data_IF_361619177551
#
_entry.id   IF_361619177551
#
_cell.length_a   1.000
_cell.length_b   1.000
_cell.length_c   1.000
_cell.angle_alpha   90.00
_cell.angle_beta   90.00
_cell.angle_gamma   90.00
#
_symmetry.space_group_name_H-M   'P 1'
#
loop_
_entity.id
_entity.type
_entity.pdbx_description
1 polymer ?
#
# COMPACT_ATOMS: atom_id res chain seq x y z
N UNK A 1 -0.96 -15.84 -11.37
CA UNK A 1 0.31 -15.20 -11.36
C UNK A 1 0.52 -13.94 -11.22
N UNK A 2 2.23 -12.95 -11.27
CA UNK A 2 1.43 -11.21 -11.61
C UNK A 2 3.08 -10.96 -11.89
N UNK A 3 3.51 -9.86 -12.61
CA UNK A 3 4.68 -9.49 -12.92
C UNK A 3 5.47 -8.41 -12.05
N UNK A 4 6.40 -9.05 -11.16
CA UNK A 4 7.23 -7.70 -10.60
C UNK A 4 8.35 -7.89 -10.65
N UNK A 5 8.36 -6.13 -11.35
CA UNK A 5 10.06 -5.67 -11.58
C UNK A 5 10.19 -4.38 -11.42
N UNK A 6 11.39 -4.42 -10.41
CA UNK A 6 12.36 -3.23 -10.08
C UNK A 6 11.34 -2.88 -9.06
N UNK A 7 10.44 -3.61 -8.21
CA UNK A 7 9.90 -3.21 -6.82
C UNK A 7 8.34 -3.01 -7.34
N UNK A 8 7.79 -3.07 -8.62
CA UNK A 8 6.77 -2.21 -9.13
C UNK A 8 6.02 -3.72 -9.90
N UNK A 9 4.46 -4.11 -9.07
CA UNK A 9 3.74 -5.07 -9.67
C UNK A 9 2.62 -3.92 -10.78
N UNK A 10 3.20 -4.93 -12.07
CA UNK A 10 2.46 -4.29 -13.12
C UNK A 10 1.37 -4.75 -13.58
N UNK A 11 0.86 -6.36 -13.38
CA UNK A 11 0.25 -6.82 -14.18
C UNK A 11 -0.38 -8.42 -12.85
N UNK A 12 -1.66 -8.29 -12.84
CA UNK A 12 -2.70 -9.75 -12.29
C UNK A 12 -2.84 -10.90 -13.01
N UNK A 13 -2.52 -11.67 -13.19
CA UNK A 13 -2.86 -13.08 -13.92
C UNK A 13 -4.09 -13.89 -12.84
N UNK A 14 -5.27 -13.65 -12.14
CA UNK A 14 -5.68 -14.40 -11.80
C UNK A 14 -6.58 -15.90 -12.35
N UNK A 15 -6.66 -16.88 -11.67
CA UNK A 15 -7.96 -17.86 -12.06
C UNK A 15 -8.94 -17.39 -12.41
N UNK A 16 -9.60 -18.08 -13.32
CA UNK A 16 -11.13 -17.58 -13.63
C UNK A 16 -11.79 -17.67 -12.91
N UNK A 17 -11.68 -18.93 -11.94
CA UNK A 17 -13.17 -19.21 -11.37
C UNK A 17 -12.55 -18.52 -9.71
N UNK A 18 -11.44 -17.66 -9.61
CA UNK A 18 -11.10 -16.58 -8.62
C UNK A 18 -12.31 -15.33 -8.18
N UNK A 19 -12.55 -15.53 -6.96
CA UNK A 19 -13.39 -15.00 -6.63
C UNK A 19 -13.04 -13.46 -5.91
N UNK A 20 -12.87 -12.40 -5.96
CA UNK A 20 -12.89 -11.21 -5.88
C UNK A 20 -12.20 -11.08 -4.39
N UNK A 21 -12.88 -11.04 -3.41
CA UNK A 21 -12.09 -11.13 -2.05
C UNK A 21 -11.05 -11.92 -2.14
N UNK A 22 -10.73 -13.09 -2.41
CA UNK A 22 -9.24 -13.72 -2.63
C UNK A 22 -8.35 -13.06 -3.51
N UNK A 23 -8.83 -12.60 -4.76
CA UNK A 23 -8.08 -11.53 -5.42
C UNK A 23 -7.66 -10.53 -5.15
N UNK A 24 -8.39 -9.63 -4.30
CA UNK A 24 -8.39 -8.14 -3.39
C UNK A 24 -7.07 -8.53 -2.01
N UNK A 25 -7.64 -9.83 -1.54
CA UNK A 25 -6.33 -10.08 -0.16
C UNK A 25 -5.06 -10.21 -1.21
N UNK A 26 -5.03 -11.10 -2.09
CA UNK A 26 -3.47 -11.15 -2.99
C UNK A 26 -2.93 -10.12 -3.26
N UNK A 27 -4.15 -8.56 -4.15
CA UNK A 27 -3.42 -7.81 -4.05
C UNK A 27 -3.17 -6.61 -2.91
N UNK A 28 -3.46 -7.04 -1.91
CA UNK A 28 -3.14 -6.54 -0.48
C UNK A 28 -1.84 -7.12 -0.30
N UNK A 29 -1.35 -8.05 -0.28
CA UNK A 29 -0.12 -8.73 0.02
C UNK A 29 0.62 -8.14 -0.99
N UNK A 30 0.31 -8.01 -2.37
CA UNK A 30 1.49 -7.43 -3.10
C UNK A 30 1.64 -6.12 -3.45
N UNK A 31 0.20 -5.09 -2.80
CA UNK A 31 0.77 -3.90 -2.20
C UNK A 31 1.83 -3.61 -1.40
N UNK A 32 1.77 -4.33 0.00
CA UNK A 32 3.32 -4.38 0.61
C UNK A 32 4.29 -4.25 -0.31
N UNK A 33 4.40 -5.02 -0.87
CA UNK A 33 5.90 -5.28 -1.94
C UNK A 33 5.85 -4.23 -3.06
N UNK A 34 5.06 -3.56 -3.37
CA UNK A 34 4.84 -2.11 -4.24
C UNK A 34 6.20 -1.15 -3.52
N UNK A 35 6.56 -1.04 -4.40
CA UNK A 35 7.94 0.31 -4.07
C UNK A 35 8.35 1.08 -5.59
N UNK A 36 8.42 2.63 -5.44
CA UNK A 36 8.40 2.99 -6.74
C UNK A 36 9.86 3.72 -6.69
N UNK A 37 10.48 3.47 -5.60
CA UNK A 37 11.73 4.42 -5.56
C UNK A 37 12.67 3.28 -6.69
N UNK A 38 13.60 4.22 -7.60
CA UNK A 38 14.56 4.00 -8.43
C UNK A 38 16.05 3.75 -7.93
N UNK A 39 16.03 4.33 -6.46
CA UNK A 39 17.20 4.35 -5.61
C UNK A 39 17.04 4.58 -4.29
N UNK A 40 18.05 3.51 -4.07
CA UNK A 40 18.21 3.76 -2.30
C UNK A 40 18.94 4.34 -1.62
N UNK A 41 19.30 5.32 -2.08
CA UNK A 41 20.43 6.84 -1.49
C UNK A 41 20.22 7.91 -0.94
N UNK A 42 18.78 8.39 -1.72
CA UNK A 42 18.12 9.38 -1.75
C UNK A 42 16.84 9.45 -1.08
N UNK A 43 15.91 10.06 -1.01
CA UNK A 43 14.45 10.61 -0.57
C UNK A 43 14.43 10.43 -1.49
N UNK A 44 12.55 9.61 -2.07
CA UNK A 44 11.70 9.91 -3.13
C UNK A 44 10.11 9.70 -2.98
N UNK A 45 9.88 10.93 -3.10
CA UNK A 45 8.54 11.47 -3.44
C UNK A 45 7.53 10.83 -4.98
N UNK A 46 6.83 10.62 -4.77
CA UNK A 46 6.17 9.96 -6.16
C UNK A 46 4.50 9.08 -5.84
N UNK A 47 4.41 9.18 -7.27
CA UNK A 47 3.12 8.49 -7.57
C UNK A 47 3.37 6.83 -7.39
N UNK A 48 2.59 6.23 -6.68
CA UNK A 48 2.42 4.88 -6.31
C UNK A 48 0.97 4.18 -6.74
N UNK A 49 0.66 3.10 -7.17
CA UNK A 49 -0.60 2.50 -7.86
C UNK A 49 -0.27 0.89 -7.52
N UNK A 50 -1.24 1.11 -6.41
CA UNK A 50 -1.75 0.05 -5.28
C UNK A 50 -3.11 -0.37 -5.05
N UNK A 51 -3.82 -1.38 -4.28
CA UNK A 51 -4.86 -1.47 -3.69
C UNK A 51 -6.01 -0.06 -3.44
N UNK A 52 -4.99 0.65 -3.30
CA UNK A 52 -5.56 1.97 -2.34
C UNK A 52 -5.77 3.05 -3.45
N UNK A 53 -5.54 2.49 -4.86
CA UNK A 53 -5.48 3.39 -6.41
C UNK A 53 -4.02 4.11 -6.79
N UNK A 54 -4.47 5.27 -6.83
CA UNK A 54 -3.23 5.91 -7.70
C UNK A 54 -2.39 6.92 -6.25
N UNK A 55 -1.87 6.96 -5.79
CA UNK A 55 -1.20 7.60 -4.10
C UNK A 55 -0.17 8.67 -3.88
N UNK A 56 -0.20 9.82 -4.03
CA UNK A 56 1.28 10.13 -3.97
C UNK A 56 1.84 9.49 -2.22
N UNK A 57 3.21 8.92 -2.22
CA UNK A 57 4.16 8.06 -1.82
C UNK A 57 4.99 8.77 -1.32
N UNK A 58 5.46 8.58 -0.21
CA UNK A 58 7.06 10.03 0.26
C UNK A 58 7.93 8.60 1.10
N UNK A 59 8.42 8.28 0.37
CA UNK A 59 9.77 7.32 1.18
C UNK A 59 11.08 7.67 1.54
N UNK A 60 11.50 8.22 2.86
CA UNK A 60 12.66 8.24 3.62
C UNK A 60 13.55 7.08 3.85
N UNK A 61 14.49 7.41 3.27
CA UNK A 61 15.75 6.77 4.15
C UNK A 61 16.04 6.64 5.47
N UNK A 62 15.80 5.48 6.27
CA UNK A 62 16.20 5.43 7.49
C UNK A 62 17.93 5.07 7.41
N UNK A 63 18.20 4.86 9.15
CA UNK A 63 19.80 4.17 8.97
C UNK A 63 19.91 2.73 8.65
N UNK A 64 20.92 2.50 7.59
CA UNK A 64 21.64 1.52 7.78
C UNK A 64 22.19 0.65 8.75
N UNK A 65 21.61 -0.87 9.40
CA UNK A 65 22.68 -1.56 10.07
C UNK A 65 22.86 -2.47 9.35
N UNK A 66 24.34 -2.33 9.61
CA UNK A 66 24.86 -3.45 9.38
C UNK A 66 24.86 -3.56 7.92
N UNK A 67 24.12 -4.42 6.97
CA UNK A 67 24.10 -4.80 6.04
C UNK A 67 22.79 -4.44 5.36
N UNK A 68 21.72 -4.12 6.26
CA UNK A 68 20.37 -4.03 5.79
C UNK A 68 19.93 -2.18 6.03
N UNK A 69 19.17 -2.38 4.76
CA UNK A 69 18.84 -1.02 4.60
C UNK A 69 17.30 -0.83 5.22
N UNK A 70 17.05 -0.12 6.05
CA UNK A 70 15.97 0.75 6.85
C UNK A 70 14.93 1.83 5.97
N UNK A 71 13.80 1.89 5.37
CA UNK A 71 13.03 2.37 4.57
C UNK A 71 11.58 2.61 5.07
N UNK A 72 11.65 4.24 5.24
CA UNK A 72 9.98 4.43 5.98
C UNK A 72 9.52 4.78 4.83
N UNK A 73 8.50 4.29 4.66
CA UNK A 73 7.55 4.41 3.75
C UNK A 73 6.06 5.17 3.94
N UNK A 74 5.69 6.21 3.28
CA UNK A 74 4.08 6.88 4.25
C UNK A 74 3.27 7.30 2.90
N UNK A 75 2.39 7.13 3.25
CA UNK A 75 1.00 7.32 1.95
C UNK A 75 -0.25 8.04 2.58
N UNK A 76 -0.58 9.12 2.07
CA UNK A 76 -1.94 10.01 2.50
C UNK A 76 -2.99 9.30 1.73
N UNK A 77 -3.91 8.42 2.08
CA UNK A 77 -5.06 7.61 1.41
C UNK A 77 -6.14 8.37 1.26
N UNK A 78 -5.80 9.04 2.00
CA UNK A 78 -7.35 10.41 1.99
C UNK A 78 -7.00 11.60 0.04
N UNK A 79 -6.05 11.23 0.00
CA UNK A 79 -5.82 12.09 -1.07
C UNK A 79 -5.52 10.78 -2.73
N UNK A 80 -6.05 10.19 -2.40
CA UNK A 80 -5.59 9.23 -3.82
C UNK A 80 -6.59 8.72 -4.73
N UNK A 81 -6.20 9.06 -5.95
CA UNK A 81 -7.08 9.16 -6.72
C UNK A 81 -7.74 8.06 -7.51
N UNK A 82 -8.67 7.77 -8.57
CA UNK A 82 -8.83 6.27 -9.04
C UNK A 82 -8.77 4.86 -7.97
N UNK A 83 -9.43 5.51 -6.46
CA UNK A 83 -9.90 4.43 -5.77
C UNK A 83 -10.80 3.93 -5.60
N UNK A 84 -11.08 2.47 -5.86
CA UNK A 84 -12.71 1.76 -6.38
C UNK A 84 -12.87 2.36 -4.84
N UNK A 85 -14.43 2.55 -5.36
CA UNK A 85 -15.56 3.23 -4.85
C UNK A 85 -15.62 2.20 -3.39
N UNK A 86 -15.82 2.97 -2.11
CA UNK A 86 -16.20 2.44 -0.89
C UNK A 86 -17.58 2.29 -1.23
N UNK A 87 -18.05 0.97 -0.94
CA UNK A 87 -19.60 0.96 -0.98
C UNK A 87 -19.92 1.47 0.13
N UNK A 88 -20.12 2.74 0.26
CA UNK A 88 -20.56 3.80 1.68
C UNK A 88 -22.07 3.38 1.61
N UNK A 89 -22.99 3.50 2.49
CA UNK A 89 -24.37 3.58 2.48
C UNK A 89 -25.08 5.27 2.47
N UNK A 90 -23.93 5.68 2.95
CA UNK A 90 -24.27 7.31 2.78
C UNK A 90 -24.09 7.87 1.12
N UNK A 91 -24.94 7.64 0.63
CA UNK A 91 -24.80 8.19 -0.67
C UNK A 91 -24.51 9.84 -0.59
N UNK A 92 -23.06 10.61 -0.65
CA UNK A 92 -22.63 11.18 -0.71
C UNK A 92 -22.34 11.84 -2.57
N UNK A 93 -23.37 13.08 -2.85
CA UNK A 93 -22.65 13.42 -4.14
C UNK A 93 -21.68 14.00 -4.26
N UNK A 94 -20.29 14.18 -4.78
CA UNK A 94 -19.01 14.53 -4.26
C UNK A 94 -19.64 16.21 -5.32
N UNK A 95 -19.40 17.22 -4.14
CA UNK A 95 -19.84 18.68 -4.34
C UNK A 95 -18.42 19.11 -4.20
N UNK A 96 -18.10 19.37 -5.93
CA UNK A 96 -17.17 20.08 -5.64
C UNK A 96 -17.18 21.07 -5.84
N UNK A 97 -17.39 22.34 -4.78
CA UNK A 97 -17.71 23.70 -4.78
C UNK A 97 -16.58 24.71 -4.44
N UNK A 98 -16.21 26.07 -5.41
CA UNK A 98 -14.80 26.74 -5.16
C UNK A 98 -13.92 26.53 -4.48
N UNK A 99 -12.88 26.38 -4.36
CA UNK A 99 -12.10 27.50 -3.39
C UNK A 99 -12.10 27.87 -2.11
N UNK A 100 -12.15 27.15 -1.36
CA UNK A 100 -11.05 28.04 0.07
C UNK A 100 -12.13 27.70 1.29
N UNK A 101 -13.19 26.39 1.05
CA UNK A 101 -13.98 26.18 2.39
C UNK A 101 -14.61 24.32 1.43
N UNK A 102 -13.33 23.55 1.46
CA UNK A 102 -13.51 22.47 1.56
C UNK A 102 -14.25 21.94 2.65
N UNK A 103 -15.34 21.27 2.20
CA UNK A 103 -15.76 20.16 3.27
C UNK A 103 -15.19 19.23 4.39
N UNK A 104 -14.48 18.82 5.16
CA UNK A 104 -13.70 18.09 6.01
C UNK A 104 -13.79 16.80 5.84
N UNK A 105 -12.98 16.46 4.93
CA UNK A 105 -13.42 14.89 4.79
C UNK A 105 -13.76 14.02 5.62
N UNK A 106 -14.75 13.37 6.03
CA UNK A 106 -15.86 12.80 6.59
C UNK A 106 -14.54 11.43 7.28
N UNK A 107 -13.56 10.82 6.05
CA UNK A 107 -12.76 10.13 6.35
C UNK A 107 -10.94 10.80 5.97
N UNK A 108 -10.46 10.54 7.07
CA UNK A 108 -8.95 10.67 7.23
C UNK A 108 -8.19 9.47 6.89
N UNK A 109 -7.16 8.50 6.18
CA UNK A 109 -6.95 7.52 6.39
C UNK A 109 -5.28 7.92 5.75
N UNK A 110 -4.28 7.20 6.50
CA UNK A 110 -2.94 7.38 6.24
C UNK A 110 -2.58 5.87 6.42
N UNK A 111 -1.50 5.53 5.55
CA UNK A 111 -0.12 4.19 5.91
C UNK A 111 1.10 4.49 5.94
N UNK A 112 1.53 4.27 7.12
CA UNK A 112 3.01 4.23 7.33
C UNK A 112 3.58 2.57 7.49
N UNK A 113 4.61 2.23 6.59
CA UNK A 113 5.26 0.87 6.66
C UNK A 113 7.07 1.50 6.90
N UNK A 114 7.33 0.40 7.00
CA UNK A 114 8.68 0.27 7.79
C UNK A 114 9.75 -1.05 6.79
N UNK A 115 10.00 -0.97 5.61
CA UNK A 115 10.67 -1.50 5.06
C UNK A 115 12.36 -2.17 5.17
N UNK A 116 12.43 -3.20 5.85
CA UNK A 116 13.98 -3.81 5.58
C UNK A 116 14.13 -4.55 4.92
N UNK A 117 15.15 -4.11 4.27
CA UNK A 117 15.79 -4.85 2.71
C UNK A 117 17.29 -5.01 3.19
N UNK A 118 17.74 -6.30 2.83
CA UNK A 118 18.84 -6.76 3.06
C UNK A 118 19.31 -7.92 1.76
N UNK A 119 20.66 -7.83 1.39
CA UNK A 119 21.19 -8.26 0.12
C UNK A 119 20.21 -7.83 -1.17
N UNK A 120 19.59 -6.79 -0.71
CA UNK A 120 18.16 -6.88 -2.21
C UNK A 120 17.25 -7.22 -1.76
N UNK A 121 16.50 -8.02 -1.02
CA UNK A 121 15.22 -8.89 -0.44
C UNK A 121 15.15 -7.66 0.38
N UNK A 122 13.42 -8.02 0.45
CA UNK A 122 13.00 -7.72 1.67
C UNK A 122 12.59 -8.55 2.85
N UNK A 123 13.93 -8.18 3.65
CA UNK A 123 14.09 -9.09 5.17
C UNK A 123 12.93 -9.51 5.55
N UNK A 124 12.08 -7.68 5.61
CA UNK A 124 10.90 -7.74 6.98
C UNK A 124 9.88 -6.06 6.24
N UNK A 125 8.28 -6.55 5.69
CA UNK A 125 7.54 -5.04 6.06
C UNK A 125 7.11 -4.71 6.85
N UNK A 126 6.42 -3.96 7.77
CA UNK A 126 5.58 -3.76 8.59
C UNK A 126 4.94 -2.50 8.39
N UNK A 127 3.63 -2.54 7.99
CA UNK A 127 2.52 -1.45 7.66
C UNK A 127 1.42 -1.51 8.70
N UNK A 128 1.57 -0.70 8.75
CA UNK A 128 0.22 0.14 10.06
C UNK A 128 -0.41 1.02 9.30
N UNK A 129 -2.00 0.67 8.65
CA UNK A 129 -2.89 2.10 7.99
C UNK A 129 -3.88 1.82 8.91
N UNK A 130 -4.21 3.20 9.11
CA UNK A 130 -5.25 3.92 10.28
C UNK A 130 -6.36 4.68 9.12
N UNK A 131 -7.53 4.60 9.71
CA UNK A 131 -8.98 5.31 8.75
C UNK A 131 -9.49 5.59 10.57
N UNK A 132 -9.91 6.83 9.91
CA UNK A 132 -10.18 7.89 11.17
C UNK A 132 -11.66 8.43 10.64
N UNK A 133 -12.96 8.23 10.74
CA UNK A 133 -14.14 8.70 10.31
C UNK A 133 -14.50 9.62 11.20
N UNK A 134 -15.04 10.45 10.98
CA UNK A 134 -15.14 11.73 12.05
C UNK A 134 -16.39 12.79 11.55
N UNK A 135 -17.26 12.46 11.33
CA UNK A 135 -18.69 13.39 10.18
C UNK A 135 -18.80 14.51 11.31
N UNK A 136 -18.69 14.56 12.59
CA UNK A 136 -19.11 15.99 13.16
C UNK A 136 -17.51 16.37 13.89
N UNK A 137 -17.48 17.53 13.72
CA UNK A 137 -16.39 18.26 14.67
C UNK A 137 -16.19 18.65 15.96
N UNK A 138 -17.60 17.78 17.14
CA UNK A 138 -17.76 18.02 18.32
C UNK A 138 -16.30 16.89 18.68
N UNK A 139 -15.74 16.97 19.79
CA UNK A 139 -14.70 16.00 20.14
C UNK A 139 -15.29 15.43 20.94
N UNK A 140 -14.75 14.08 20.43
CA UNK A 140 -15.10 12.60 21.34
C UNK A 140 -16.55 11.53 20.39
N UNK A 141 -16.86 12.14 18.93
CA UNK A 141 -17.28 11.28 18.01
C UNK A 141 -17.16 10.77 17.14
N UNK A 142 -15.78 10.12 16.64
CA UNK A 142 -15.22 9.82 15.57
C UNK A 142 -14.91 8.03 15.68
N UNK A 143 -15.03 7.32 14.95
CA UNK A 143 -14.44 5.88 14.57
C UNK A 143 -13.22 5.54 14.11
N UNK A 144 -12.49 5.22 14.80
CA UNK A 144 -10.57 5.06 14.50
C UNK A 144 -10.57 3.39 13.92
N UNK A 145 -10.41 2.84 12.83
CA UNK A 145 -9.96 1.65 12.48
C UNK A 145 -8.68 1.58 12.52
N UNK A 146 -7.63 0.20 12.38
CA UNK A 146 -6.28 0.72 12.70
C UNK A 146 -5.93 -1.59 11.88
N UNK A 147 -4.84 -1.21 10.86
CA UNK A 147 -4.83 -2.39 10.36
C UNK A 147 -3.36 -2.17 10.57
N UNK A 148 -2.61 -3.58 10.80
CA UNK A 148 -1.40 -3.99 10.82
C UNK A 148 -1.37 -5.16 9.75
N UNK A 149 0.16 -5.13 8.92
CA UNK A 149 0.37 -6.11 8.23
C UNK A 149 1.55 -6.52 8.76
N UNK A 150 2.42 -7.57 8.72
CA UNK A 150 3.65 -8.20 8.57
C UNK A 150 4.14 -8.66 7.49
N UNK A 151 5.26 -8.92 7.03
CA UNK A 151 5.99 -10.03 6.21
C UNK A 151 7.13 -9.71 6.44
N UNK A 152 7.44 -11.16 6.84
CA UNK A 152 9.02 -11.62 7.09
C UNK A 152 9.53 -12.72 6.15
N UNK A 153 10.74 -12.50 5.61
CA UNK A 153 11.56 -13.54 5.19
C UNK A 153 12.16 -14.32 5.94
N UNK A 154 11.81 -15.83 5.68
CA UNK A 154 11.94 -17.11 6.61
C UNK A 154 13.29 -17.66 6.06
N UNK A 155 13.46 -18.07 4.73
CA UNK A 155 14.32 -18.97 3.85
C UNK A 155 14.22 -18.54 2.45
N UNK A 156 15.13 -19.19 1.95
CA UNK A 156 15.64 -18.92 0.47
C UNK A 156 15.62 -20.63 0.34
N UNK A 157 15.02 -21.53 -0.80
CA UNK A 157 15.26 -22.88 -1.07
C UNK A 157 15.18 -23.38 -2.78
N UNK A 158 16.33 -23.74 -3.19
CA UNK A 158 16.61 -24.00 -4.49
C UNK A 158 15.19 -25.13 -4.81
N UNK A 159 14.87 -24.53 -5.89
CA UNK A 159 13.96 -25.76 -6.61
C UNK A 159 14.44 -26.05 -8.01
N UNK A 160 14.68 -27.37 -8.11
CA UNK A 160 15.04 -27.47 -9.52
C UNK A 160 13.59 -27.70 -10.29
N UNK A 161 13.68 -26.95 -11.01
CA UNK A 161 11.97 -27.25 -12.12
C UNK A 161 12.84 -28.56 -13.20
N UNK A 162 12.24 -29.58 -12.97
CA UNK A 162 12.09 -30.41 -14.00
C UNK A 162 11.33 -29.86 -15.19
N UNK A 163 11.60 -29.37 -16.39
CA UNK A 163 11.13 -29.45 -17.32
C UNK A 163 10.19 -30.98 -17.75
N UNK A 164 9.85 -31.13 -17.36
CA UNK A 164 8.36 -32.48 -18.02
C UNK A 164 7.96 -31.85 -19.38
N UNK A 165 8.36 -31.95 -20.30
CA UNK A 165 8.19 -31.54 -21.62
C UNK A 165 7.65 -32.35 -21.85
N UNK A 166 6.34 -32.24 -22.88
CA UNK A 166 5.66 -32.90 -23.74
C UNK A 166 4.30 -32.63 -24.15
#
# INVERSE_FOLDING_TARGET
RFSFNDGIVTELCPHAEETSWVLNFKRGVLSAFQNSMERFDIDYDGIEVDVNGECLTSYKLGSARATSLIISKKKDISNCVNRYKHHSILQSTPYIFRSNHQSLPVMKSKSECELVVDHNIYSKISCQEEHVFQPFSGQGSGATTRTSATVTFLSENNITINNEGN
#
